data_IF_556781437485
#
_entry.id   IF_556781437485
#
_cell.length_a   1.000
_cell.length_b   1.000
_cell.length_c   1.000
_cell.angle_alpha   90.00
_cell.angle_beta   90.00
_cell.angle_gamma   90.00
#
_symmetry.space_group_name_H-M   'P 1'
#
loop_
_entity.id
_entity.type
_entity.pdbx_description
1 polymer ?
#
# COMPACT_ATOMS: atom_id res chain seq x y z
N UNK A 1 27.40 -9.68 7.91
CA UNK A 1 26.00 -9.36 8.02
C UNK A 1 25.99 -8.56 6.66
N UNK A 2 25.06 -8.58 5.83
CA UNK A 2 24.37 -8.03 4.93
C UNK A 2 24.35 -6.44 5.16
N UNK A 3 24.84 -5.79 4.15
CA UNK A 3 24.22 -3.89 4.57
C UNK A 3 23.42 -4.12 3.67
N UNK A 4 22.52 -2.79 3.62
CA UNK A 4 21.45 -2.67 2.97
C UNK A 4 21.34 -1.27 2.95
N UNK A 5 21.25 -0.60 1.46
CA UNK A 5 20.75 0.60 0.95
C UNK A 5 19.29 0.82 0.68
N UNK A 6 18.46 0.96 1.29
CA UNK A 6 16.90 1.27 0.96
C UNK A 6 16.58 2.59 0.69
N UNK A 7 16.16 2.60 -0.50
CA UNK A 7 16.01 4.06 -1.46
C UNK A 7 14.57 4.06 -0.92
N UNK A 8 13.74 5.26 -0.72
CA UNK A 8 12.64 5.68 -0.84
C UNK A 8 12.19 6.92 -0.51
N UNK A 9 11.20 7.81 -0.91
CA UNK A 9 10.91 9.15 -1.57
C UNK A 9 10.42 9.76 0.26
N UNK A 10 10.44 9.17 0.78
CA UNK A 10 10.34 9.58 2.27
C UNK A 10 9.90 8.49 3.16
N UNK A 11 10.43 8.61 4.39
CA UNK A 11 10.64 7.99 5.28
C UNK A 11 10.33 8.45 6.88
N UNK A 12 9.47 8.11 7.64
CA UNK A 12 9.39 8.59 9.13
C UNK A 12 8.24 7.98 9.54
N UNK A 13 7.65 7.93 10.74
CA UNK A 13 7.03 7.12 12.09
C UNK A 13 5.39 8.27 11.31
N UNK A 14 5.53 9.73 11.09
CA UNK A 14 4.85 10.25 10.73
C UNK A 14 3.98 11.06 8.98
N UNK A 15 4.85 9.96 8.55
CA UNK A 15 4.74 9.67 7.00
C UNK A 15 3.93 8.18 6.65
N UNK A 16 2.40 9.30 6.05
CA UNK A 16 1.40 8.53 5.72
C UNK A 16 1.44 8.25 4.10
N UNK A 17 1.50 6.68 4.08
CA UNK A 17 1.25 6.03 2.28
C UNK A 17 2.11 4.76 2.80
N UNK A 18 0.91 3.97 1.55
CA UNK A 18 1.14 2.31 1.16
C UNK A 18 2.19 2.06 1.40
N UNK A 19 3.06 2.58 0.31
CA UNK A 19 4.32 2.53 0.23
C UNK A 19 5.57 3.08 1.07
N UNK A 20 5.61 3.54 1.88
CA UNK A 20 6.13 4.70 3.06
C UNK A 20 5.91 3.53 4.26
N UNK A 21 4.96 3.13 4.97
CA UNK A 21 4.97 2.42 5.77
C UNK A 21 5.35 0.80 5.34
N UNK A 22 5.15 0.03 4.28
CA UNK A 22 5.70 -0.77 3.68
C UNK A 22 7.44 -1.00 3.71
N UNK A 23 7.74 0.38 3.24
CA UNK A 23 9.43 0.59 3.08
C UNK A 23 10.05 0.20 4.29
N UNK A 24 9.10 1.19 5.48
CA UNK A 24 9.65 1.35 7.18
C UNK A 24 9.25 -0.09 7.91
N UNK A 25 8.29 -0.79 7.44
CA UNK A 25 7.77 -2.44 7.88
C UNK A 25 9.24 -3.15 7.81
N UNK A 26 9.76 -3.22 6.93
CA UNK A 26 10.41 -3.88 5.85
C UNK A 26 11.45 -3.69 6.65
N UNK A 27 12.33 -2.17 6.42
CA UNK A 27 13.71 -2.05 6.73
C UNK A 27 13.87 -2.28 8.48
N UNK A 28 12.71 -2.00 9.20
CA UNK A 28 12.80 -2.17 10.50
C UNK A 28 12.93 -3.67 10.67
N UNK A 29 12.03 -4.67 10.51
CA UNK A 29 12.02 -6.07 10.36
C UNK A 29 13.70 -6.70 9.88
N UNK A 30 14.02 -6.29 8.85
CA UNK A 30 15.15 -6.94 7.90
C UNK A 30 16.40 -6.19 9.15
N UNK A 31 16.16 -5.03 9.70
CA UNK A 31 17.20 -4.54 10.78
C UNK A 31 17.40 -5.64 11.87
N UNK A 32 16.03 -5.75 12.85
CA UNK A 32 15.37 -7.24 13.54
C UNK A 32 16.22 -8.39 13.05
N UNK A 33 15.88 -8.65 11.87
CA UNK A 33 16.81 -9.91 11.39
C UNK A 33 18.06 -10.01 11.31
N UNK A 34 18.67 -9.08 11.56
CA UNK A 34 20.68 -9.56 11.44
C UNK A 34 20.70 -8.55 10.10
N UNK A 35 20.41 -7.99 9.69
CA UNK A 35 20.79 -6.95 8.50
C UNK A 35 21.40 -5.67 9.03
N UNK A 36 22.13 -5.19 8.00
CA UNK A 36 22.43 -4.01 8.53
C UNK A 36 21.73 -3.13 7.42
N UNK A 37 20.95 -2.10 8.00
CA UNK A 37 19.80 -1.40 7.23
C UNK A 37 20.31 0.20 6.94
N UNK A 38 20.39 0.44 6.26
CA UNK A 38 20.59 2.24 6.22
C UNK A 38 19.57 2.87 4.56
N UNK A 39 18.76 3.69 5.02
CA UNK A 39 17.55 4.22 4.31
C UNK A 39 18.11 5.67 3.94
N UNK A 40 18.27 5.67 2.68
CA UNK A 40 18.33 6.92 1.89
C UNK A 40 17.07 7.47 1.54
N UNK A 41 16.57 8.84 2.15
CA UNK A 41 15.51 9.42 1.76
C UNK A 41 15.13 10.44 1.64
N UNK A 42 14.39 11.24 1.82
CA UNK A 42 14.10 12.90 1.25
C UNK A 42 13.73 14.09 2.41
N UNK A 43 14.01 14.94 2.89
CA UNK A 43 13.70 15.35 3.96
C UNK A 43 12.09 16.11 3.60
N UNK A 44 11.54 15.53 2.58
CA UNK A 44 9.78 15.56 1.94
C UNK A 44 9.11 14.91 3.52
N UNK A 45 8.18 15.80 3.80
CA UNK A 45 6.61 14.98 4.73
C UNK A 45 5.66 14.58 3.98
N UNK A 46 5.30 15.30 3.14
CA UNK A 46 4.24 15.63 2.24
C UNK A 46 4.01 14.70 0.77
N UNK A 47 3.53 14.08 0.22
CA UNK A 47 3.52 13.82 -0.90
C UNK A 47 3.24 14.39 -2.04
N UNK A 48 2.41 15.87 -1.93
CA UNK A 48 1.90 16.95 -2.53
C UNK A 48 3.17 18.00 -3.08
N UNK A 49 3.55 18.57 -2.46
CA UNK A 49 4.48 19.68 -2.64
C UNK A 49 6.03 19.08 -2.54
N UNK A 50 6.05 17.86 -2.01
CA UNK A 50 7.46 17.48 -1.63
C UNK A 50 8.40 18.83 -0.60
N UNK A 51 7.18 19.22 0.08
CA UNK A 51 8.22 20.15 0.73
C UNK A 51 9.29 19.65 1.99
N UNK A 52 10.54 20.51 1.74
CA UNK A 52 11.57 20.35 3.26
C UNK A 52 11.13 20.20 4.68
N UNK A 53 10.62 19.49 5.22
CA UNK A 53 10.37 19.15 6.70
C UNK A 53 11.04 18.74 7.69
N UNK A 54 11.77 17.68 7.38
CA UNK A 54 12.90 17.00 8.20
C UNK A 54 14.21 18.12 7.88
N UNK A 55 14.68 18.21 8.82
CA UNK A 55 16.37 18.22 8.62
C UNK A 55 17.17 17.11 8.35
N UNK A 56 17.82 17.60 7.50
CA UNK A 56 19.05 16.63 6.54
C UNK A 56 20.04 16.13 7.48
N UNK A 57 20.50 15.18 6.98
CA UNK A 57 21.60 14.42 7.93
C UNK A 57 21.04 13.44 8.57
N UNK A 58 22.15 12.72 9.33
CA UNK A 58 21.74 11.46 9.55
C UNK A 58 20.87 11.06 11.18
N UNK A 59 19.86 10.12 11.20
CA UNK A 59 18.95 10.10 12.29
C UNK A 59 18.83 8.55 12.52
N UNK A 60 18.73 7.75 13.36
CA UNK A 60 18.23 6.62 13.81
C UNK A 60 17.10 6.24 14.22
N UNK A 61 15.95 5.65 13.62
CA UNK A 61 14.77 5.08 14.43
C UNK A 61 14.38 3.60 14.34
N UNK A 62 14.17 3.26 15.39
CA UNK A 62 14.30 1.51 16.15
C UNK A 62 15.32 0.85 15.47
N UNK A 63 16.38 1.34 14.99
CA UNK A 63 17.40 0.58 14.99
C UNK A 63 18.32 0.94 13.37
N UNK A 64 17.45 1.01 12.78
CA UNK A 64 17.56 1.66 11.10
C UNK A 64 18.15 2.82 11.07
N UNK A 65 19.66 3.19 10.64
CA UNK A 65 20.37 4.05 10.26
C UNK A 65 19.20 5.37 8.91
N UNK A 66 18.66 5.99 9.09
CA UNK A 66 18.00 7.32 8.41
C UNK A 66 18.74 8.31 7.67
N UNK A 67 19.20 8.22 6.34
CA UNK A 67 19.83 9.34 5.90
C UNK A 67 19.06 10.13 4.87
N UNK A 68 18.74 11.53 5.66
CA UNK A 68 17.87 12.53 4.99
C UNK A 68 18.58 13.75 3.58
N UNK A 69 18.11 13.72 2.73
CA UNK A 69 18.79 15.00 1.68
C UNK A 69 17.75 15.67 1.12
N UNK A 70 18.19 17.25 1.13
CA UNK A 70 16.93 18.17 0.84
C UNK A 70 16.84 17.58 -0.40
N UNK A 71 15.54 18.69 -0.75
CA UNK A 71 14.51 18.15 -2.01
C UNK A 71 14.91 19.56 -2.68
N UNK A 72 15.37 19.48 -3.49
CA UNK A 72 16.02 20.48 -4.22
C UNK A 72 15.28 21.35 -4.86
N UNK A 73 14.01 20.99 -5.20
CA UNK A 73 12.91 21.71 -5.89
C UNK A 73 11.02 21.42 -5.57
N UNK A 74 10.79 21.72 -5.11
CA UNK A 74 9.33 22.15 -4.18
C UNK A 74 8.39 21.56 -5.52
N UNK A 75 7.68 20.72 -5.88
CA UNK A 75 6.51 20.56 -6.60
C UNK A 75 5.52 21.62 -6.67
N UNK A 76 4.65 21.94 -7.83
CA UNK A 76 3.84 22.99 -7.98
C UNK A 76 2.86 22.14 -8.55
N UNK A 77 1.97 21.36 -7.87
CA UNK A 77 1.01 20.46 -8.15
C UNK A 77 0.06 21.12 -9.76
N UNK A 78 -0.27 22.57 -9.42
CA UNK A 78 -1.30 22.87 -10.96
C UNK A 78 -0.01 22.56 -12.26
N UNK A 79 1.27 23.14 -11.93
CA UNK A 79 1.91 23.09 -12.74
C UNK A 79 2.12 21.47 -13.46
N UNK A 80 2.42 20.38 -12.45
CA UNK A 80 2.55 19.02 -12.34
C UNK A 80 1.11 18.57 -13.05
N UNK A 81 0.23 18.58 -12.77
CA UNK A 81 -1.34 18.42 -13.27
C UNK A 81 -1.40 18.64 -14.79
N UNK A 82 -1.74 19.87 -14.67
CA UNK A 82 -1.45 20.37 -16.05
C UNK A 82 -0.10 19.55 -17.39
N UNK A 83 0.46 19.81 -16.74
CA UNK A 83 1.50 18.91 -18.08
C UNK A 83 1.58 17.42 -17.59
N UNK A 84 1.41 17.27 -16.76
CA UNK A 84 0.75 15.32 -16.92
C UNK A 84 -0.40 14.78 -17.65
N UNK A 85 -1.35 15.80 -17.54
CA UNK A 85 -2.22 15.55 -18.36
C UNK A 85 -2.03 15.99 -19.66
N UNK A 86 -1.12 16.68 -19.96
CA UNK A 86 -0.97 16.93 -21.86
C UNK A 86 -0.06 16.03 -22.40
N UNK A 87 0.88 15.70 -21.25
CA UNK A 87 1.86 14.50 -21.58
C UNK A 87 1.20 13.11 -21.83
N UNK A 88 0.15 12.64 -20.98
CA UNK A 88 -0.27 11.41 -21.15
C UNK A 88 -1.36 11.57 -22.36
N UNK A 89 -1.74 12.60 -22.51
CA UNK A 89 -3.38 12.55 -24.23
C UNK A 89 -2.66 12.74 -25.30
N UNK A 90 -3.02 11.86 -25.83
CA UNK A 90 -2.52 11.08 -27.14
C UNK A 90 -2.61 12.25 -27.97
N UNK A 91 -3.67 13.35 -27.55
CA UNK A 91 -4.18 14.24 -29.10
C UNK A 91 -3.43 15.55 -28.80
N UNK A 92 -2.82 15.73 -27.68
CA UNK A 92 -2.16 16.99 -26.94
C UNK A 92 -0.72 17.11 -26.90
N UNK A 93 0.69 16.35 -27.22
CA UNK A 93 1.65 15.51 -27.21
C UNK A 93 2.41 17.75 -26.71
N UNK A 94 2.60 18.04 -24.83
CA UNK A 94 3.56 18.71 -25.11
C UNK A 94 5.02 18.34 -25.10
N UNK A 95 5.76 19.54 -25.85
CA UNK A 95 7.23 18.59 -26.32
C UNK A 95 8.39 18.68 -24.92
N UNK A 96 7.73 17.66 -23.90
CA UNK A 96 8.46 17.30 -22.36
C UNK A 96 9.30 15.99 -22.81
N UNK A 97 10.16 15.65 -22.43
CA UNK A 97 10.81 14.19 -22.11
C UNK A 97 10.14 13.34 -21.29
N UNK A 98 10.21 12.40 -21.37
CA UNK A 98 9.82 11.33 -20.03
C UNK A 98 10.46 11.41 -18.68
N UNK A 99 12.03 12.23 -19.02
CA UNK A 99 12.61 12.60 -18.15
C UNK A 99 12.41 13.75 -17.41
N UNK A 100 12.26 14.53 -18.14
CA UNK A 100 11.58 15.94 -17.23
C UNK A 100 10.02 15.78 -16.67
N UNK A 101 9.12 14.43 -17.53
CA UNK A 101 8.61 14.34 -16.36
C UNK A 101 8.72 13.36 -14.88
N UNK A 102 9.65 12.90 -14.82
CA UNK A 102 9.95 12.16 -13.43
C UNK A 102 10.74 13.29 -12.92
N UNK A 103 11.55 14.09 -13.37
CA UNK A 103 11.70 15.17 -12.61
C UNK A 103 10.64 16.46 -12.10
N UNK A 104 9.51 16.35 -12.54
CA UNK A 104 8.50 17.13 -12.36
C UNK A 104 7.98 16.48 -11.66
N UNK A 105 7.42 14.82 -11.36
CA UNK A 105 6.79 13.87 -10.72
C UNK A 105 7.80 14.29 -9.26
N UNK A 106 9.09 14.22 -9.16
CA UNK A 106 10.06 14.39 -8.05
C UNK A 106 10.02 13.17 -7.31
N UNK A 107 10.16 13.50 -5.94
CA UNK A 107 10.95 14.24 -4.95
C UNK A 107 12.29 14.91 -5.93
N UNK A 108 12.62 15.61 -6.15
CA UNK A 108 14.25 15.91 -7.15
C UNK A 108 15.22 15.93 -5.32
N UNK A 109 16.33 15.15 -5.51
CA UNK A 109 17.64 14.95 -4.58
C UNK A 109 18.40 14.76 -5.34
N UNK A 110 19.23 15.21 -5.94
CA UNK A 110 20.66 14.91 -6.80
C UNK A 110 21.56 14.70 -5.78
N UNK A 111 21.39 15.34 -4.65
CA UNK A 111 22.66 15.30 -3.47
C UNK A 111 22.22 13.56 -2.96
N UNK A 112 20.96 13.15 -2.93
CA UNK A 112 20.66 11.99 -2.69
C UNK A 112 21.36 10.73 -3.53
N UNK A 113 21.28 10.93 -4.97
CA UNK A 113 21.58 10.59 -6.13
C UNK A 113 23.16 10.16 -6.17
N UNK A 114 23.49 11.66 -5.95
CA UNK A 114 25.45 11.30 -5.78
C UNK A 114 26.04 10.88 -4.52
N UNK A 115 25.23 11.21 -3.82
CA UNK A 115 25.85 9.91 -2.72
C UNK A 115 25.21 8.51 -2.45
N UNK A 116 25.17 8.04 -2.83
CA UNK A 116 24.74 6.82 -3.48
C UNK A 116 25.57 6.55 -4.64
N UNK A 117 25.68 7.06 -5.21
CA UNK A 117 26.89 6.76 -6.81
C UNK A 117 27.97 6.43 -5.55
N UNK A 118 28.45 7.57 -5.46
CA UNK A 118 29.75 7.70 -4.95
C UNK A 118 30.36 6.46 -3.76
N UNK A 119 28.94 6.41 -2.93
CA UNK A 119 29.45 5.60 -1.51
C UNK A 119 28.37 4.11 -1.71
N UNK A 120 28.17 3.57 -2.85
CA UNK A 120 27.07 2.20 -3.18
C UNK A 120 28.20 1.30 -2.96
N UNK A 121 29.68 1.09 -2.62
CA UNK A 121 30.76 -0.09 -2.24
C UNK A 121 30.43 -0.23 -1.01
N UNK A 122 29.77 0.79 -0.01
CA UNK A 122 29.58 0.25 1.26
C UNK A 122 28.58 -0.34 1.56
N UNK A 123 27.79 -0.70 0.68
CA UNK A 123 26.28 -1.78 0.99
C UNK A 123 27.11 -3.14 -0.07
N UNK A 124 26.01 -3.90 0.33
CA UNK A 124 26.15 -5.07 -0.46
C UNK A 124 24.82 -5.35 -1.70
N UNK A 125 23.75 -4.80 -1.04
CA UNK A 125 22.36 -4.82 -1.90
C UNK A 125 21.80 -3.41 -1.60
N UNK A 126 21.03 -3.50 -2.75
CA UNK A 126 20.07 -1.54 -2.49
C UNK A 126 18.44 -2.68 -2.72
N UNK A 127 17.92 -1.82 -1.80
CA UNK A 127 16.33 -2.37 -2.27
C UNK A 127 16.16 -0.91 -2.52
N UNK A 128 14.61 -0.60 -3.33
CA UNK A 128 14.18 -0.22 -4.04
C UNK A 128 12.36 -0.10 -3.57
N UNK A 129 11.89 0.99 -3.31
CA UNK A 129 10.03 1.07 -2.68
C UNK A 129 9.74 1.89 -4.12
N UNK A 130 8.61 1.99 -4.80
CA UNK A 130 8.18 2.45 -5.62
C UNK A 130 9.21 2.52 -7.08
N UNK A 131 8.48 1.98 -8.41
CA UNK A 131 8.84 2.75 -9.72
C UNK A 131 8.92 4.20 -9.84
N UNK A 132 7.93 4.74 -9.07
CA UNK A 132 7.62 6.05 -10.26
C UNK A 132 8.17 7.03 -9.82
N UNK A 133 8.99 7.51 -9.13
CA UNK A 133 9.62 8.44 -8.42
C UNK A 133 10.69 8.87 -8.48
N UNK A 134 11.61 9.77 -9.05
CA UNK A 134 12.82 10.67 -8.97
C UNK A 134 13.99 9.80 -8.29
N UNK A 135 13.79 9.78 -7.36
CA UNK A 135 14.44 8.85 -6.36
C UNK A 135 15.46 7.42 -6.78
N UNK A 136 14.19 6.31 -6.95
CA UNK A 136 14.20 5.57 -7.60
C UNK A 136 15.16 5.46 -9.03
N UNK A 137 14.17 6.02 -9.67
CA UNK A 137 14.29 6.57 -11.57
C UNK A 137 15.91 6.67 -11.79
N UNK A 138 16.40 7.59 -10.86
CA UNK A 138 17.77 8.05 -11.35
C UNK A 138 18.80 7.79 -10.69
N UNK A 139 18.81 6.98 -9.41
CA UNK A 139 19.50 6.01 -8.46
C UNK A 139 19.35 4.75 -9.33
N UNK A 140 19.05 4.27 -9.98
CA UNK A 140 18.83 2.49 -10.83
C UNK A 140 19.91 2.83 -11.89
N UNK A 141 19.90 4.24 -12.48
CA UNK A 141 20.62 4.74 -13.50
C UNK A 141 22.07 4.22 -13.29
N UNK A 142 22.51 5.27 -11.89
CA UNK A 142 23.93 5.29 -12.15
C UNK A 142 24.31 4.04 -10.64
N UNK A 143 23.42 2.99 -10.34
CA UNK A 143 23.71 2.21 -9.48
C UNK A 143 24.34 1.00 -9.91
N UNK A 144 25.76 0.70 -9.49
CA UNK A 144 26.28 -0.42 -10.03
C UNK A 144 26.61 -2.04 -9.16
N UNK A 145 25.64 -1.64 -7.98
CA UNK A 145 25.42 -2.68 -6.93
C UNK A 145 24.13 -3.78 -7.39
N UNK A 146 24.08 -4.96 -6.88
CA UNK A 146 22.60 -5.96 -6.44
C UNK A 146 21.85 -4.62 -6.02
N UNK A 147 20.61 -4.96 -6.97
CA UNK A 147 19.19 -4.39 -6.34
C UNK A 147 18.12 -4.96 -6.33
N UNK A 148 17.49 -5.02 -5.65
CA UNK A 148 15.57 -4.96 -5.74
C UNK A 148 14.72 -4.07 -5.64
N UNK A 149 13.93 -4.37 -6.55
CA UNK A 149 12.33 -2.97 -6.79
C UNK A 149 11.62 -3.94 -5.91
N UNK A 150 10.54 -3.44 -5.11
CA UNK A 150 9.25 -3.21 -4.90
C UNK A 150 8.51 -2.37 -5.67
N UNK A 151 8.00 -2.72 -6.58
CA UNK A 151 7.38 -1.77 -7.46
C UNK A 151 6.17 -0.58 -7.18
N UNK A 152 5.18 -1.70 -6.34
CA UNK A 152 4.00 -1.31 -5.74
C UNK A 152 3.50 -0.61 -6.86
N UNK A 153 3.13 -1.14 -8.24
CA UNK A 153 2.43 -0.92 -9.76
C UNK A 153 1.41 -1.45 -9.83
N UNK A 154 0.13 -0.66 -10.38
CA UNK A 154 -0.69 -0.45 -10.87
C UNK A 154 -0.75 -0.15 -12.41
N UNK A 155 -1.91 -0.11 -12.91
CA UNK A 155 -2.49 0.02 -14.10
C UNK A 155 -2.43 1.82 -14.24
N UNK A 156 -1.79 2.02 -14.73
CA UNK A 156 -1.71 3.53 -14.79
C UNK A 156 -0.70 4.40 -16.06
N UNK A 157 -1.24 5.60 -16.46
CA UNK A 157 -0.18 6.26 -17.39
C UNK A 157 0.73 6.15 -17.54
N UNK A 158 2.18 6.67 -16.45
CA UNK A 158 3.65 6.39 -16.36
C UNK A 158 3.90 4.94 -16.59
N UNK A 159 3.44 4.04 -15.94
CA UNK A 159 3.92 2.70 -16.27
C UNK A 159 4.35 2.38 -17.80
N UNK A 160 3.83 2.94 -18.65
CA UNK A 160 3.69 3.06 -20.50
C UNK A 160 5.08 3.66 -20.80
N UNK A 161 5.44 4.61 -19.95
CA UNK A 161 6.84 5.09 -20.55
C UNK A 161 8.26 4.58 -20.60
N UNK A 162 8.33 4.99 -21.98
CA UNK A 162 9.85 3.99 -22.23
C UNK A 162 10.92 4.10 -21.14
N UNK A 163 11.14 4.53 -21.02
CA UNK A 163 12.67 4.91 -19.54
C UNK A 163 11.92 4.09 -18.21
N UNK A 164 10.43 3.11 -18.06
CA UNK A 164 10.40 2.13 -17.07
C UNK A 164 11.24 1.41 -17.59
N UNK A 165 11.11 1.05 -18.62
CA UNK A 165 11.80 -0.30 -19.14
C UNK A 165 13.22 -0.93 -17.89
N UNK A 166 13.87 0.13 -17.99
CA UNK A 166 15.41 0.26 -17.23
C UNK A 166 14.95 -0.07 -15.65
N UNK A 167 13.67 0.62 -15.52
CA UNK A 167 13.51 0.73 -14.25
C UNK A 167 13.08 -0.62 -13.71
N UNK A 168 12.29 -1.17 -14.54
CA UNK A 168 12.05 -3.12 -14.45
C UNK A 168 12.66 -4.04 -14.64
N UNK A 169 13.38 -3.69 -16.20
CA UNK A 169 14.51 -5.11 -16.38
C UNK A 169 15.79 -5.04 -15.54
N UNK A 170 16.58 -4.01 -14.74
CA UNK A 170 17.90 -3.89 -14.63
C UNK A 170 17.73 -4.66 -12.89
N UNK A 171 16.72 -4.38 -12.30
CA UNK A 171 17.03 -5.07 -10.59
C UNK A 171 17.35 -6.68 -10.94
N UNK A 172 17.92 -7.42 -9.97
CA UNK A 172 18.42 -8.38 -9.93
C UNK A 172 17.01 -9.18 -9.32
N UNK A 173 16.05 -8.67 -8.64
CA UNK A 173 14.99 -9.30 -8.48
C UNK A 173 13.74 -8.03 -8.35
N UNK A 174 12.66 -8.26 -8.72
CA UNK A 174 11.66 -7.50 -8.35
C UNK A 174 10.42 -8.31 -7.23
N UNK A 175 9.99 -7.81 -6.33
CA UNK A 175 9.20 -8.24 -4.85
C UNK A 175 8.05 -7.66 -5.22
N UNK A 176 6.95 -8.75 -5.84
CA UNK A 176 5.53 -8.39 -5.89
C UNK A 176 4.79 -8.32 -4.69
N UNK A 177 3.45 -7.22 -4.28
CA UNK A 177 2.65 -7.17 -3.46
C UNK A 177 1.27 -8.56 -3.70
N UNK A 178 1.50 -8.92 -5.01
CA UNK A 178 -0.21 -9.29 -5.30
C UNK A 178 0.34 -9.67 -6.16
N UNK A 179 -0.45 -11.33 -6.97
CA UNK A 179 0.01 -11.96 -8.23
C UNK A 179 -0.46 -11.30 -9.50
N UNK A 180 -1.52 -10.38 -9.35
CA UNK A 180 -1.98 -9.37 -10.38
C UNK A 180 -1.24 -8.16 -10.48
N UNK A 181 -0.32 -7.25 -9.82
CA UNK A 181 1.06 -6.67 -9.56
C UNK A 181 1.83 -7.77 -10.39
N UNK A 182 2.38 -8.71 -10.25
CA UNK A 182 2.98 -9.56 -11.14
C UNK A 182 2.75 -10.03 -12.62
N UNK A 183 1.59 -9.84 -12.88
CA UNK A 183 1.28 -10.49 -13.82
C UNK A 183 0.89 -9.24 -14.88
N UNK A 184 0.34 -8.27 -14.44
CA UNK A 184 0.89 -6.87 -15.02
C UNK A 184 2.42 -6.25 -15.45
N UNK A 185 3.05 -6.27 -14.72
CA UNK A 185 4.66 -6.03 -14.91
C UNK A 185 4.96 -7.24 -15.66
N UNK A 186 5.14 -8.33 -15.58
CA UNK A 186 5.35 -9.22 -16.33
C UNK A 186 4.84 -9.12 -17.88
N UNK A 187 3.60 -9.01 -18.33
CA UNK A 187 2.99 -8.49 -19.59
C UNK A 187 3.36 -7.32 -20.39
N UNK A 188 4.18 -6.52 -19.33
CA UNK A 188 4.63 -5.28 -20.09
C UNK A 188 6.42 -5.31 -20.38
N UNK A 189 6.95 -6.24 -19.52
CA UNK A 189 8.38 -5.83 -19.29
C UNK A 189 8.99 -7.40 -19.61
N UNK A 190 10.06 -7.29 -20.25
CA UNK A 190 10.85 -8.49 -20.56
C UNK A 190 11.95 -8.75 -19.21
N UNK A 191 11.17 -9.04 -17.99
CA UNK A 191 11.99 -9.35 -16.80
C UNK A 191 13.35 -10.27 -16.68
N UNK A 192 14.75 -9.75 -16.73
CA UNK A 192 15.68 -10.49 -16.20
C UNK A 192 15.65 -10.93 -14.97
N UNK A 193 15.85 -10.22 -14.22
CA UNK A 193 15.81 -10.44 -12.25
C UNK A 193 15.15 -11.59 -11.84
N UNK A 194 14.76 -11.76 -11.14
CA UNK A 194 14.25 -12.88 -9.98
C UNK A 194 12.37 -12.55 -9.85
N UNK A 195 11.70 -12.70 -10.31
CA UNK A 195 10.18 -12.24 -9.34
C UNK A 195 9.64 -13.08 -8.55
N UNK A 196 9.67 -12.49 -7.31
CA UNK A 196 9.25 -13.18 -6.39
C UNK A 196 7.89 -12.37 -5.59
N UNK A 197 6.58 -13.16 -5.58
CA UNK A 197 5.49 -12.57 -4.65
C UNK A 197 5.89 -12.81 -2.87
N UNK A 198 6.32 -11.62 -2.81
CA UNK A 198 6.99 -11.07 -1.62
C UNK A 198 5.95 -11.44 -0.55
N UNK A 199 4.52 -10.47 -1.50
CA UNK A 199 3.25 -10.24 -0.55
C UNK A 199 4.01 -8.65 0.55
N UNK A 200 2.96 -8.24 1.58
CA UNK A 200 3.53 -7.85 3.00
C UNK A 200 3.05 -8.69 3.90
N UNK A 201 3.54 -7.79 5.08
CA UNK A 201 3.01 -8.67 6.72
C UNK A 201 1.68 -7.43 6.81
N UNK A 202 0.98 -8.15 7.37
CA UNK A 202 -0.02 -7.35 8.64
C UNK A 202 0.35 -8.26 10.37
N UNK A 203 -0.34 -6.95 10.74
CA UNK A 203 0.22 -7.34 12.80
C UNK A 203 -0.87 -7.81 12.92
N UNK A 204 -0.99 -9.81 13.13
CA UNK A 204 -1.97 -10.51 14.01
C UNK A 204 -1.85 -10.43 15.08
N UNK A 205 -3.27 -9.15 15.58
CA UNK A 205 -3.45 -8.83 17.05
C UNK A 205 -4.29 -10.02 17.43
N UNK A 206 -4.39 -10.01 18.57
CA UNK A 206 -4.39 -11.63 19.08
C UNK A 206 -5.52 -11.06 20.68
N UNK A 207 -6.16 -11.47 21.28
CA UNK A 207 -7.02 -11.42 21.97
C UNK A 207 -7.67 -9.46 22.15
N UNK A 208 -8.20 -9.48 21.00
CA UNK A 208 -8.75 -8.05 20.65
C UNK A 208 -10.04 -7.69 21.60
N UNK A 209 -10.23 -6.85 22.47
CA UNK A 209 -11.72 -7.12 22.82
C UNK A 209 -12.53 -5.94 22.06
N UNK A 210 -13.53 -7.26 21.32
CA UNK A 210 -14.29 -6.18 20.13
C UNK A 210 -15.25 -5.06 21.10
N UNK A 211 -15.44 -5.00 21.96
CA UNK A 211 -16.89 -4.39 22.97
C UNK A 211 -15.75 -2.66 23.14
N UNK A 212 -14.20 -2.37 22.89
CA UNK A 212 -13.54 -1.16 23.18
C UNK A 212 -13.81 -0.04 22.14
N UNK A 213 -13.86 -0.33 20.80
CA UNK A 213 -14.16 0.52 19.64
C UNK A 213 -15.80 0.89 19.85
N UNK A 214 -16.83 -0.06 20.37
CA UNK A 214 -17.84 0.60 20.82
C UNK A 214 -18.23 1.42 21.83
N UNK A 215 -17.21 1.13 22.83
CA UNK A 215 -17.36 2.10 23.76
C UNK A 215 -17.27 3.28 23.87
N UNK A 216 -15.76 3.30 22.95
CA UNK A 216 -14.88 4.56 22.60
C UNK A 216 -16.00 5.37 21.99
N UNK A 217 -16.50 4.56 20.70
CA UNK A 217 -17.40 5.85 19.81
C UNK A 217 -19.42 5.45 19.85
N UNK A 218 -19.63 4.54 20.71
CA UNK A 218 -21.08 4.74 21.12
C UNK A 218 -21.38 4.07 19.80
N UNK A 219 -21.16 2.86 19.59
CA UNK A 219 -21.15 2.54 18.60
C UNK A 219 -22.43 0.95 19.31
N UNK A 220 -24.08 0.82 19.52
CA UNK A 220 -24.88 0.20 20.19
C UNK A 220 -24.77 -1.20 18.73
N UNK A 221 -25.58 -0.57 17.97
CA UNK A 221 -26.15 -1.26 16.80
C UNK A 221 -25.34 -2.79 16.22
N UNK A 222 -25.19 -3.71 15.84
CA UNK A 222 -24.85 -4.07 14.54
C UNK A 222 -23.88 -3.12 14.07
N UNK A 223 -22.57 -3.13 12.91
CA UNK A 223 -22.42 -2.76 12.18
C UNK A 223 -21.50 -3.29 11.21
N UNK A 224 -21.55 -2.45 9.49
CA UNK A 224 -20.71 -3.05 8.45
C UNK A 224 -19.74 -1.92 8.50
N UNK A 225 -18.44 -2.03 8.53
CA UNK A 225 -17.19 -1.43 8.29
C UNK A 225 -16.66 -0.95 7.25
N UNK A 226 -16.44 0.36 6.94
CA UNK A 226 -15.37 0.79 5.89
C UNK A 226 -14.37 1.48 6.56
N UNK A 227 -12.98 0.92 6.33
CA UNK A 227 -11.87 1.93 6.57
C UNK A 227 -10.87 2.16 5.39
N UNK A 228 -10.72 3.19 5.26
CA UNK A 228 -9.68 4.20 4.33
C UNK A 228 -10.08 5.42 4.18
N UNK A 229 -9.21 5.74 3.05
CA UNK A 229 -9.90 7.16 2.80
C UNK A 229 -11.40 7.70 1.73
N UNK A 230 -11.64 8.53 2.82
CA UNK A 230 -13.34 8.62 2.45
C UNK A 230 -13.20 10.01 1.39
N UNK A 231 -12.82 9.43 -0.27
CA UNK A 231 -12.57 10.46 -1.33
C UNK A 231 -13.61 9.34 -2.74
N UNK A 232 -13.69 10.24 -3.95
CA UNK A 232 -13.80 10.07 -5.07
C UNK A 232 -12.71 9.07 -5.42
N UNK A 233 -13.30 7.56 -6.10
CA UNK A 233 -12.67 7.05 -6.72
C UNK A 233 -12.97 5.52 -5.88
N UNK A 234 -13.01 5.55 -4.66
CA UNK A 234 -13.18 4.91 -3.99
C UNK A 234 -14.34 3.80 -4.14
N UNK A 235 -15.16 3.78 -4.91
CA UNK A 235 -16.74 3.14 -5.05
C UNK A 235 -17.78 3.60 -3.75
N UNK A 236 -17.32 4.94 -2.56
CA UNK A 236 -18.24 4.89 -2.06
C UNK A 236 -19.91 4.83 -1.91
N UNK A 237 -20.24 5.76 -3.22
CA UNK A 237 -21.21 6.07 -3.69
C UNK A 237 -22.45 4.87 -3.71
N UNK A 238 -21.93 3.42 -4.27
CA UNK A 238 -22.48 2.43 -4.63
C UNK A 238 -22.28 1.64 -3.28
N UNK A 239 -21.63 2.18 -1.63
CA UNK A 239 -21.72 1.10 -0.75
C UNK A 239 -23.02 2.03 0.23
N UNK A 240 -23.36 3.49 0.03
CA UNK A 240 -24.12 4.25 0.41
C UNK A 240 -25.56 4.06 0.07
N UNK A 241 -25.55 3.92 -1.52
CA UNK A 241 -27.00 3.57 -2.27
C UNK A 241 -27.16 2.11 -1.42
N UNK A 242 -26.50 0.98 -1.51
CA UNK A 242 -27.05 -0.21 -0.86
C UNK A 242 -27.30 0.08 0.33
N UNK A 243 -26.39 0.94 1.37
CA UNK A 243 -26.45 0.88 2.84
C UNK A 243 -27.77 1.25 3.35
N UNK A 244 -28.49 2.12 2.49
CA UNK A 244 -29.77 2.96 2.79
C UNK A 244 -31.18 2.10 2.20
N UNK A 245 -31.00 0.71 1.54
CA UNK A 245 -31.91 0.22 1.54
C UNK A 245 -31.21 -1.14 2.53
N UNK A 246 -30.59 -1.74 3.04
CA UNK A 246 -30.14 -2.32 3.90
C UNK A 246 -30.70 -2.13 4.99
N UNK A 247 -30.66 -0.80 5.51
CA UNK A 247 -30.90 -0.28 6.03
C UNK A 247 -32.87 -0.03 6.58
N UNK A 248 -33.08 0.23 5.64
CA UNK A 248 -34.55 -0.17 6.00
C UNK A 248 -35.45 -1.40 6.41
N UNK A 249 -34.41 -2.31 6.45
CA UNK A 249 -34.93 -4.07 6.45
C UNK A 249 -33.83 -4.27 7.76
N UNK A 250 -33.12 -3.53 8.09
CA UNK A 250 -32.28 -4.05 9.42
C UNK A 250 -31.45 -3.56 10.17
N UNK A 251 -31.66 -3.36 11.37
CA UNK A 251 -30.80 -2.89 12.66
C UNK A 251 -29.60 -2.73 12.65
N UNK A 252 -28.82 -1.62 11.32
CA UNK A 252 -27.49 -2.02 11.49
C UNK A 252 -26.79 -0.78 10.90
N UNK A 253 -25.85 -0.41 11.32
CA UNK A 253 -24.61 0.72 10.87
C UNK A 253 -23.88 0.85 9.85
N UNK A 254 -23.64 1.58 9.04
CA UNK A 254 -22.24 1.99 8.74
C UNK A 254 -21.41 2.92 9.00
N UNK A 255 -20.48 2.16 10.14
CA UNK A 255 -19.43 2.81 10.44
C UNK A 255 -18.46 3.32 8.92
N UNK A 256 -17.81 5.02 9.38
CA UNK A 256 -16.60 5.14 8.51
C UNK A 256 -15.82 5.36 9.20
N UNK A 257 -14.74 4.90 8.92
CA UNK A 257 -13.22 5.30 9.78
C UNK A 257 -11.95 5.36 8.83
N UNK A 258 -11.28 6.83 8.99
CA UNK A 258 -10.14 7.23 8.42
C UNK A 258 -10.09 8.75 7.46
N UNK A 259 -9.62 9.34 6.84
CA UNK A 259 -9.62 10.69 6.57
C UNK A 259 -10.89 10.83 5.78
N UNK A 260 -11.70 12.15 5.91
CA UNK A 260 -12.78 12.44 5.23
C UNK A 260 -11.96 13.48 3.94
N UNK A 261 -12.38 13.05 2.68
CA UNK A 261 -11.89 13.88 1.31
C UNK A 261 -13.10 14.46 0.83
N UNK A 262 -14.53 13.59 0.90
CA UNK A 262 -15.64 14.41 0.08
C UNK A 262 -16.90 13.99 1.63
N UNK A 263 -17.79 14.86 0.89
CA UNK A 263 -19.28 14.37 1.35
C UNK A 263 -19.41 13.29 2.49
N UNK A 264 -20.25 12.97 3.33
CA UNK A 264 -20.92 11.66 3.69
C UNK A 264 -22.49 12.51 3.60
N UNK A 265 -22.81 11.13 2.75
CA UNK A 265 -24.65 11.77 3.02
C UNK A 265 -25.41 11.40 4.36
N UNK A 266 -25.47 12.46 5.01
CA UNK A 266 -26.66 12.46 6.23
C UNK A 266 -27.64 11.47 5.81
N UNK A 267 -27.73 10.54 6.42
CA UNK A 267 -28.92 9.41 6.47
C UNK A 267 -28.47 8.44 7.62
N UNK A 268 -29.49 7.95 8.40
CA UNK A 268 -30.05 7.03 9.62
C UNK A 268 -28.47 6.24 9.24
N UNK A 269 -28.11 5.78 10.53
CA UNK A 269 -27.36 4.51 10.83
C UNK A 269 -25.86 5.02 9.91
N UNK A 270 -25.48 5.89 9.57
CA UNK A 270 -24.44 6.45 9.02
C UNK A 270 -23.26 6.81 10.03
N UNK A 271 -21.98 6.22 10.54
CA UNK A 271 -21.19 6.73 11.53
C UNK A 271 -20.16 7.23 11.17
N UNK A 272 -19.61 8.68 10.79
CA UNK A 272 -18.00 8.86 10.39
C UNK A 272 -17.34 9.18 11.56
N UNK A 273 -16.48 8.19 12.59
CA UNK A 273 -15.19 7.95 13.85
C UNK A 273 -14.18 8.75 12.95
N UNK A 274 -13.68 8.98 12.20
CA UNK A 274 -12.71 9.74 12.02
C UNK A 274 -11.62 8.56 11.50
N UNK A 275 -9.89 9.32 12.30
CA UNK A 275 -8.94 8.18 12.50
C UNK A 275 -9.10 7.96 13.55
N UNK A 276 -8.72 6.35 13.93
CA UNK A 276 -8.95 6.13 15.21
C UNK A 276 -7.67 5.19 15.79
N UNK A 277 -7.03 4.82 16.78
CA UNK A 277 -5.68 4.16 16.97
C UNK A 277 -5.91 2.69 16.85
N UNK A 278 -4.75 2.45 16.37
CA UNK A 278 -4.36 0.94 15.83
C UNK A 278 -5.24 -0.22 16.77
N UNK A 279 -5.23 -0.16 18.19
CA UNK A 279 -6.16 -0.81 19.19
C UNK A 279 -7.82 -0.53 18.55
N UNK A 280 -8.23 0.67 18.76
CA UNK A 280 -9.67 0.62 18.38
C UNK A 280 -9.97 -0.03 16.74
N UNK A 281 -8.99 0.40 15.72
CA UNK A 281 -9.00 0.28 14.26
C UNK A 281 -9.50 -1.75 14.31
N UNK A 282 -8.71 -2.34 15.19
CA UNK A 282 -8.79 -3.97 15.51
C UNK A 282 -9.57 -4.35 15.93
N UNK A 283 -10.02 -3.35 17.19
CA UNK A 283 -11.54 -3.80 17.71
C UNK A 283 -12.57 -3.32 16.87
N UNK A 284 -12.62 -2.33 15.88
CA UNK A 284 -13.81 -2.03 15.64
C UNK A 284 -13.72 -3.35 14.17
N UNK A 285 -13.02 -4.25 13.59
CA UNK A 285 -13.12 -4.95 12.78
C UNK A 285 -13.64 -6.37 13.32
N UNK A 286 -12.91 -6.72 14.51
CA UNK A 286 -13.80 -7.82 15.27
C UNK A 286 -15.21 -7.41 15.76
N UNK A 287 -15.33 -6.94 15.69
CA UNK A 287 -16.93 -6.38 16.05
C UNK A 287 -17.45 -6.09 14.86
N UNK A 288 -17.03 -5.74 13.68
CA UNK A 288 -18.14 -5.45 12.86
C UNK A 288 -19.07 -6.95 12.30
N UNK A 289 -19.98 -6.81 11.56
CA UNK A 289 -20.84 -7.59 11.21
C UNK A 289 -19.78 -8.24 9.23
N UNK A 290 -19.42 -7.50 8.93
CA UNK A 290 -18.46 -7.43 8.10
C UNK A 290 -18.02 -5.90 7.21
N UNK A 291 -16.87 -6.21 6.51
CA UNK A 291 -15.97 -4.99 6.40
C UNK A 291 -16.50 -4.69 5.07
N UNK A 292 -16.51 -3.68 4.13
CA UNK A 292 -16.44 -3.27 2.88
C UNK A 292 -15.17 -2.75 2.13
N UNK A 293 -14.89 -3.17 0.77
CA UNK A 293 -14.37 -2.56 0.30
C UNK A 293 -14.61 -2.54 -1.54
N UNK A 294 -15.21 -1.06 -1.38
CA UNK A 294 -16.30 -0.66 -2.54
C UNK A 294 -15.12 -0.09 -3.56
N UNK A 295 -13.79 -0.20 -3.45
CA UNK A 295 -12.75 0.55 -4.52
C UNK A 295 -12.96 -0.16 -5.66
N UNK A 296 -13.41 0.29 -6.93
CA UNK A 296 -12.53 -0.53 -7.51
C UNK A 296 -11.09 -0.87 -8.62
N UNK A 297 -10.46 -0.09 -7.78
CA UNK A 297 -8.58 -0.18 -8.04
C UNK A 297 -8.06 0.18 -7.04
N UNK A 298 -7.36 -1.42 -6.22
CA UNK A 298 -6.07 -1.44 -5.18
C UNK A 298 -5.02 -1.92 -5.54
N UNK A 299 -3.81 -1.44 -5.36
CA UNK A 299 -2.49 -2.73 -5.17
C UNK A 299 -2.25 -3.44 -4.39
N UNK A 300 -3.26 -3.76 -3.51
CA UNK A 300 -3.02 -4.06 -2.56
C UNK A 300 -4.04 -4.58 -1.35
N UNK A 301 -5.02 -3.80 -0.98
CA UNK A 301 -5.87 -3.18 0.24
C UNK A 301 -5.42 -4.02 1.48
N UNK A 302 -5.00 -3.52 2.45
CA UNK A 302 -3.82 -3.64 4.10
C UNK A 302 -5.76 -3.96 4.30
N UNK A 303 -6.49 -2.82 4.41
CA UNK A 303 -7.72 -2.93 5.23
C UNK A 303 -8.39 -4.62 4.84
N UNK A 304 -8.47 -4.99 3.43
CA UNK A 304 -9.16 -6.45 3.44
C UNK A 304 -7.99 -7.18 4.75
N UNK A 305 -7.01 -7.34 4.42
CA UNK A 305 -6.10 -8.16 5.54
C UNK A 305 -6.18 -7.82 6.79
N UNK A 306 -6.29 -6.68 7.01
CA UNK A 306 -6.41 -6.28 8.47
C UNK A 306 -7.94 -6.72 9.04
N UNK A 307 -9.27 -7.17 8.62
CA UNK A 307 -10.36 -7.60 8.74
C UNK A 307 -10.11 -9.02 8.41
N UNK A 308 -9.44 -9.67 7.40
CA UNK A 308 -9.17 -11.08 7.82
C UNK A 308 -7.94 -11.16 9.71
N UNK A 309 -7.77 -10.69 9.57
CA UNK A 309 -6.67 -10.60 10.70
C UNK A 309 -7.33 -10.67 11.94
N UNK A 310 -8.47 -10.14 12.00
CA UNK A 310 -9.86 -10.27 12.97
C UNK A 310 -10.89 -11.17 12.93
N UNK A 311 -10.73 -11.97 11.92
CA UNK A 311 -11.63 -13.01 11.33
C UNK A 311 -13.34 -12.31 10.85
N UNK A 312 -13.01 -11.11 10.07
CA UNK A 312 -14.18 -10.46 10.10
C UNK A 312 -14.29 -10.62 8.15
N UNK A 313 -15.20 -11.70 7.60
CA UNK A 313 -15.42 -11.49 6.58
C UNK A 313 -15.68 -9.82 5.79
N UNK A 314 -15.00 -9.93 4.55
CA UNK A 314 -14.99 -8.59 3.90
C UNK A 314 -16.35 -8.47 2.52
N UNK A 315 -16.90 -7.58 2.20
CA UNK A 315 -17.22 -7.52 0.95
C UNK A 315 -16.55 -7.09 0.04
N UNK A 316 -16.54 -7.09 -1.33
CA UNK A 316 -15.11 -6.47 -2.20
C UNK A 316 -16.31 -6.34 -3.73
N UNK A 317 -15.33 -5.21 -3.90
CA UNK A 317 -15.97 -4.56 -5.36
C UNK A 317 -15.08 -6.03 -6.49
N UNK A 318 -15.83 -6.24 -7.63
CA UNK A 318 -15.82 -7.19 -8.65
C UNK A 318 -14.96 -6.96 -9.46
N UNK A 319 -14.76 -5.49 -9.68
CA UNK A 319 -14.24 -4.62 -10.76
C UNK A 319 -12.72 -4.77 -10.59
N UNK A 320 -12.27 -4.95 -9.28
CA UNK A 320 -10.75 -4.74 -8.60
C UNK A 320 -9.78 -5.85 -8.77
N UNK A 321 -9.40 -6.50 -9.41
CA UNK A 321 -8.07 -7.68 -9.41
C UNK A 321 -7.95 -8.29 -8.40
N UNK A 322 -7.19 -7.38 -7.81
CA UNK A 322 -6.80 -7.68 -6.15
C UNK A 322 -7.54 -7.91 -5.28
N UNK A 323 -8.48 -7.03 -4.99
CA UNK A 323 -9.39 -7.71 -4.23
C UNK A 323 -10.14 -9.11 -4.32
N UNK A 324 -10.65 -9.35 -5.82
CA UNK A 324 -11.15 -10.66 -6.29
C UNK A 324 -9.75 -11.52 -6.14
N UNK A 325 -8.65 -11.39 -6.51
CA UNK A 325 -7.85 -12.30 -6.25
C UNK A 325 -7.38 -12.56 -4.32
N UNK A 326 -7.39 -11.77 -3.38
CA UNK A 326 -8.04 -12.08 -2.10
C UNK A 326 -8.81 -13.14 -1.71
N UNK A 327 -10.14 -12.63 -2.39
CA UNK A 327 -11.27 -13.69 -2.12
C UNK A 327 -11.23 -15.10 -2.86
N UNK A 328 -11.08 -15.24 -4.10
CA UNK A 328 -10.70 -16.33 -4.79
C UNK A 328 -9.59 -17.21 -3.76
N UNK A 329 -8.52 -16.52 -3.59
CA UNK A 329 -7.71 -17.23 -2.49
C UNK A 329 -8.13 -17.68 -1.02
N UNK A 330 -8.44 -16.89 -0.22
CA UNK A 330 -9.21 -17.17 0.97
C UNK A 330 -10.14 -17.57 0.96
N UNK A 331 -11.64 -17.10 0.04
CA UNK A 331 -12.82 -17.87 0.59
C UNK A 331 -13.36 -16.89 1.77
N UNK A 332 -12.62 -15.98 1.95
CA UNK A 332 -13.05 -15.16 2.99
C UNK A 332 -13.74 -14.29 2.89
N UNK A 333 -14.83 -14.03 2.21
CA UNK A 333 -15.69 -12.99 1.63
C UNK A 333 -16.38 -12.97 0.40
N UNK A 334 -17.27 -12.18 -0.16
CA UNK A 334 -18.10 -12.05 -0.99
C UNK A 334 -17.50 -10.82 -2.39
N UNK A 335 -18.00 -11.20 -3.58
CA UNK A 335 -17.93 -9.95 -4.15
C UNK A 335 -19.43 -9.13 -4.92
N UNK A 336 -19.22 -8.12 -5.23
CA UNK A 336 -20.54 -6.89 -5.62
C UNK A 336 -20.00 -6.25 -6.95
N UNK A 337 -20.81 -5.85 -7.62
CA UNK A 337 -20.09 -5.08 -9.22
C UNK A 337 -21.40 -3.95 -8.49
N UNK A 338 -22.24 -3.91 -8.53
CA UNK A 338 -23.40 -2.93 -7.97
C UNK A 338 -24.28 -3.01 -6.48
N UNK A 339 -24.70 -1.83 -6.24
CA UNK A 339 -25.53 -1.85 -5.29
C UNK A 339 -26.44 -3.27 -4.94
N UNK A 340 -27.28 -3.37 -5.80
CA UNK A 340 -28.23 -4.40 -5.54
C UNK A 340 -27.33 -5.98 -5.30
N UNK A 341 -26.17 -6.22 -6.15
CA UNK A 341 -25.35 -7.23 -5.58
C UNK A 341 -24.52 -6.69 -4.13
N UNK A 342 -24.23 -5.71 -3.88
CA UNK A 342 -23.70 -5.41 -2.33
C UNK A 342 -24.55 -6.30 -1.16
N UNK A 343 -26.39 -5.55 -1.70
CA UNK A 343 -27.25 -6.17 -0.41
C UNK A 343 -27.40 -7.16 -0.78
N UNK A 344 -27.50 -7.81 -1.51
CA UNK A 344 -27.45 -9.53 -1.69
C UNK A 344 -26.21 -10.38 -0.84
N UNK A 345 -24.98 -9.97 -0.92
CA UNK A 345 -23.80 -10.44 -0.37
C UNK A 345 -23.88 -10.31 1.07
N UNK A 346 -24.43 -9.03 1.06
CA UNK A 346 -24.47 -8.81 2.78
C UNK A 346 -25.94 -9.57 3.58
N UNK A 347 -26.99 -9.57 2.86
CA UNK A 347 -27.70 -10.42 3.14
C UNK A 347 -27.35 -11.87 3.31
N UNK A 348 -26.21 -12.72 2.82
CA UNK A 348 -25.96 -13.84 2.65
C UNK A 348 -25.32 -13.57 4.06
N UNK A 349 -24.23 -12.80 4.39
CA UNK A 349 -23.54 -13.02 5.51
C UNK A 349 -24.04 -12.55 6.50
N UNK A 350 -25.16 -11.57 6.60
CA UNK A 350 -26.16 -10.83 8.15
C UNK A 350 -26.81 -12.42 8.42
N UNK A 351 -27.66 -12.50 8.08
CA UNK A 351 -28.44 -13.79 7.68
C UNK A 351 -27.62 -15.08 8.33
N UNK A 352 -26.55 -15.19 8.34
CA UNK A 352 -25.99 -16.92 8.93
C UNK A 352 -24.71 -16.27 8.99
N UNK A 353 -24.83 -16.47 10.70
CA UNK A 353 -23.49 -16.19 11.49
C UNK A 353 -22.71 -17.29 11.08
N UNK A 354 -23.65 -18.94 10.83
CA UNK A 354 -22.44 -19.81 10.31
C UNK A 354 -21.38 -19.31 9.54
N UNK A 355 -22.09 -18.94 8.24
CA UNK A 355 -21.27 -18.32 7.18
C UNK A 355 -20.66 -17.07 7.45
N UNK A 356 -20.93 -16.63 8.14
CA UNK A 356 -20.36 -15.52 8.73
C UNK A 356 -19.04 -16.12 9.24
N UNK A 357 -18.97 -16.66 10.38
CA UNK A 357 -18.02 -17.09 11.20
C UNK A 357 -16.90 -17.84 10.27
N UNK A 358 -17.55 -18.93 9.46
CA UNK A 358 -16.37 -19.91 8.54
C UNK A 358 -15.95 -19.09 7.63
N UNK A 359 -16.57 -17.77 6.85
CA UNK A 359 -15.60 -16.96 6.06
C UNK A 359 -14.65 -16.10 6.74
N UNK A 360 -14.92 -15.52 8.11
CA UNK A 360 -14.28 -14.90 8.45
C UNK A 360 -12.55 -15.84 9.20
N UNK A 361 -13.11 -17.31 9.54
CA UNK A 361 -11.91 -17.94 9.98
C UNK A 361 -10.66 -18.33 8.85
N UNK A 362 -11.53 -18.55 7.49
CA UNK A 362 -10.46 -19.19 6.26
C UNK A 362 -10.51 -18.22 5.92
N UNK A 363 -10.72 -16.60 6.19
CA UNK A 363 -10.02 -15.05 5.91
C UNK A 363 -8.64 -15.43 6.86
N UNK A 364 -9.00 -15.42 8.12
CA UNK A 364 -7.74 -15.68 9.17
C UNK A 364 -6.74 -16.37 8.86
N UNK A 365 -7.07 -17.43 8.01
CA UNK A 365 -6.28 -18.61 7.74
C UNK A 365 -5.41 -18.68 7.14
N UNK A 366 -5.54 -17.74 5.99
CA UNK A 366 -5.08 -17.34 4.86
C UNK A 366 -4.36 -15.73 4.97
N UNK A 367 -4.61 -15.35 5.53
CA UNK A 367 -3.77 -13.96 6.30
C UNK A 367 -2.84 -14.69 7.33
N UNK A 368 -2.53 -15.54 8.30
CA UNK A 368 -1.71 -16.14 9.10
C UNK A 368 -0.81 -16.90 7.96
N UNK A 369 -1.07 -18.02 6.84
CA UNK A 369 -0.37 -18.61 5.93
C UNK A 369 0.48 -17.81 5.17
N UNK A 370 0.12 -16.99 4.97
CA UNK A 370 0.64 -15.99 3.61
C UNK A 370 0.96 -14.10 3.99
N UNK A 371 0.59 -13.79 5.14
CA UNK A 371 0.68 -12.70 5.07
C UNK A 371 1.02 -12.07 7.06
N UNK A 372 1.87 -12.86 7.52
CA UNK A 372 2.27 -13.08 8.38
C UNK A 372 3.92 -12.31 8.76
N UNK A 373 4.19 -11.36 9.59
CA UNK A 373 5.55 -10.63 9.41
C UNK A 373 6.61 -11.60 8.96
N UNK A 374 6.54 -12.81 10.28
CA UNK A 374 7.67 -13.81 9.90
C UNK A 374 8.00 -14.76 8.98
N UNK A 375 6.87 -14.88 7.90
CA UNK A 375 6.65 -15.47 6.77
C UNK A 375 7.22 -14.55 5.70
N UNK A 376 6.75 -13.39 5.75
CA UNK A 376 7.02 -12.39 4.66
C UNK A 376 8.93 -12.18 4.95
N UNK A 377 9.54 -11.46 5.68
CA UNK A 377 10.65 -11.33 6.09
C UNK A 377 11.52 -12.84 5.46
N UNK A 378 10.62 -13.84 6.42
CA UNK A 378 11.90 -15.25 5.67
C UNK A 378 11.64 -15.14 4.47
N UNK A 379 10.75 -15.06 3.23
CA UNK A 379 10.76 -15.40 2.21
C UNK A 379 11.47 -13.63 1.77
N UNK A 380 11.50 -12.67 1.32
CA UNK A 380 12.43 -11.28 1.04
C UNK A 380 14.13 -11.66 1.52
N UNK A 381 14.27 -12.40 2.66
CA UNK A 381 15.49 -12.35 3.08
C UNK A 381 16.43 -13.18 2.72
N UNK A 382 15.77 -14.51 2.44
CA UNK A 382 16.56 -15.85 1.32
C UNK A 382 17.01 -15.20 0.21
N UNK A 383 16.25 -14.44 -0.78
CA UNK A 383 17.22 -13.97 -2.24
C UNK A 383 17.51 -12.99 -1.94
N UNK A 384 17.51 -11.79 -0.78
CA UNK A 384 18.58 -11.24 -0.51
C UNK A 384 20.01 -11.47 -0.18
N UNK A 385 19.97 -12.60 0.78
CA UNK A 385 21.24 -12.74 0.76
C UNK A 385 21.80 -14.08 -0.49
N UNK A 386 21.28 -14.12 -1.04
CA UNK A 386 21.71 -15.49 -2.31
C UNK A 386 22.25 -14.22 -3.41
N UNK A 387 21.30 -13.00 -3.14
CA UNK A 387 21.29 -11.56 -4.50
C UNK A 387 23.08 -11.50 -4.06
N UNK A 388 22.88 -10.58 -2.81
CA UNK A 388 24.48 -10.17 -1.98
C UNK A 388 25.34 -11.20 -2.83
N UNK A 389 25.68 -12.42 -2.32
CA UNK A 389 26.47 -13.40 -2.21
C UNK A 389 26.87 -13.43 -3.63
N UNK A 390 26.35 -13.11 -4.71
CA UNK A 390 26.70 -13.40 -5.84
C UNK A 390 27.71 -12.91 -6.75
N UNK A 391 27.90 -11.54 -6.07
CA UNK A 391 28.65 -10.60 -6.36
C UNK A 391 30.08 -10.32 -6.10
N UNK A 392 30.26 -10.90 -4.83
CA UNK A 392 31.54 -11.18 -4.35
C UNK A 392 32.84 -11.95 -4.75
#
# INVERSE_FOLDING_TARGET
>A
MVRIGVVVQRYGEDVIGGAETLSRDISERLNASGFDVTVFTTTAKDYITWKNHYKSGETILKGVVIRRFPVDVERDMDVFNTVSSSFFNPNNKKDITEEEWIDLQGPVSTKLVDTIQDEQDKFDIFIFFTYLYYTTVKTLKVLKKPSVLFPTAHEEPPINMKLMKDVFEKPDALFFLTGAEMDLVKNKFSLIGRTILSRTGVDIKRNVDESLFRRHYGIVSPFMLYAGRIEKGKGLEVLFDAFVEIRKKNMIDLVLMGKKLMDIPESDGIKYVGFVSEEDKASAFRGAVCSVQPSPMESLSITTLESFSQETPVLVNSACEVLMEHIKLSGGGLPFGNSDELIESFNTIYTSRNKRNLMGRIGFDYVKKYYSWDEVIRRISIPIREISNKKN
#
